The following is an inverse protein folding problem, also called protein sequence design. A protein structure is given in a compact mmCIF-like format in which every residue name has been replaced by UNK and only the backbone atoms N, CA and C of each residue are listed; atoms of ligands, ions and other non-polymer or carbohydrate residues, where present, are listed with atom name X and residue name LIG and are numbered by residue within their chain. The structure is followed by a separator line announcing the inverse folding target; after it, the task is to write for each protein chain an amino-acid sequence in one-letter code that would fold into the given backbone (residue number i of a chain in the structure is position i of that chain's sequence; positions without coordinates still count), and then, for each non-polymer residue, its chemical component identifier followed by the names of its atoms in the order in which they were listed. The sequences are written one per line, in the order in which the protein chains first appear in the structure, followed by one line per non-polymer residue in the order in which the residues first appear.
data_IF_685783722121
#
_entry.id   IF_685783722121
#
_cell.length_a   1.000
_cell.length_b   1.000
_cell.length_c   1.000
_cell.angle_alpha   90.00
_cell.angle_beta   90.00
_cell.angle_gamma   90.00
#
_symmetry.space_group_name_H-M   'P 1'
#
loop_
_entity.id
_entity.type
_entity.pdbx_description
1 polymer ?
#
# COMPACT_ATOMS: atom_id res chain seq x y z
N UNK A 1 40.11 33.30 7.94
CA UNK A 1 39.71 35.10 7.88
C UNK A 1 38.69 34.48 9.22
N UNK A 2 38.81 35.30 10.39
CA UNK A 2 37.91 34.76 11.34
C UNK A 2 37.07 36.03 11.29
N UNK A 3 35.38 35.83 10.96
CA UNK A 3 34.92 36.72 10.27
C UNK A 3 34.17 37.36 11.54
N UNK A 4 34.57 38.73 12.16
CA UNK A 4 34.25 39.01 13.52
C UNK A 4 32.78 39.52 13.72
N UNK A 5 32.30 39.90 12.82
CA UNK A 5 30.90 40.18 12.69
C UNK A 5 29.89 38.87 12.68
N UNK A 6 30.42 37.63 11.72
CA UNK A 6 29.85 36.38 12.14
C UNK A 6 29.81 36.04 14.06
N UNK A 7 30.71 36.03 14.27
CA UNK A 7 31.05 35.86 16.03
C UNK A 7 30.21 36.46 16.44
N UNK A 8 29.96 37.91 16.61
CA UNK A 8 29.42 39.12 17.40
C UNK A 8 27.51 38.19 17.72
N UNK A 9 27.25 37.66 16.11
CA UNK A 9 26.12 37.50 15.81
C UNK A 9 25.69 36.13 16.57
N UNK A 10 26.45 35.07 16.06
CA UNK A 10 26.37 33.60 16.85
C UNK A 10 26.74 34.24 18.72
N UNK A 11 27.28 35.20 19.05
CA UNK A 11 27.07 35.68 20.38
C UNK A 11 25.78 36.07 20.88
N UNK A 12 25.15 36.82 19.99
CA UNK A 12 23.98 36.84 20.37
C UNK A 12 22.44 36.03 20.31
N UNK A 13 22.68 35.11 19.38
CA UNK A 13 22.23 33.81 18.74
C UNK A 13 21.91 32.86 20.36
N UNK A 14 23.23 32.83 20.52
CA UNK A 14 23.53 31.58 21.48
C UNK A 14 22.48 32.30 22.70
N UNK A 15 22.68 33.56 23.35
CA UNK A 15 22.66 33.99 24.67
C UNK A 15 20.75 34.28 24.64
N UNK A 16 20.15 34.88 23.32
CA UNK A 16 18.71 35.40 23.58
C UNK A 16 17.95 34.96 22.10
N UNK A 17 18.19 33.89 21.47
CA UNK A 17 17.60 33.08 20.31
C UNK A 17 17.25 32.32 20.75
N UNK A 18 16.23 31.81 19.61
CA UNK A 18 15.57 30.60 19.98
C UNK A 18 16.95 29.66 19.18
N UNK A 19 16.61 27.91 19.31
CA UNK A 19 17.55 26.84 18.25
C UNK A 19 17.24 27.20 16.85
N UNK A 20 15.73 27.38 16.89
CA UNK A 20 15.10 27.71 14.96
C UNK A 20 15.86 28.39 14.49
N UNK A 21 16.25 29.78 15.08
CA UNK A 21 16.62 30.76 14.87
C UNK A 21 18.20 30.78 14.71
N UNK A 22 19.05 30.29 15.45
CA UNK A 22 20.45 29.30 15.39
C UNK A 22 20.69 28.62 14.55
N UNK A 23 20.03 27.47 14.18
CA UNK A 23 20.05 26.83 13.11
C UNK A 23 19.31 27.27 11.77
N UNK A 24 18.38 27.88 11.61
CA UNK A 24 18.44 28.79 10.83
C UNK A 24 19.58 29.54 10.08
N UNK A 25 20.40 30.35 11.04
CA UNK A 25 21.69 31.05 11.01
C UNK A 25 22.82 30.32 10.56
N UNK A 26 22.75 28.91 10.87
CA UNK A 26 23.91 28.48 10.23
C UNK A 26 23.57 27.51 9.15
N UNK A 27 22.30 27.23 8.89
CA UNK A 27 21.78 26.61 7.07
C UNK A 27 21.70 27.97 6.10
N UNK A 28 21.71 29.35 6.45
CA UNK A 28 22.05 30.41 5.82
C UNK A 28 24.01 30.42 5.41
N UNK A 29 24.39 29.82 5.93
CA UNK A 29 25.38 30.29 5.84
C UNK A 29 26.23 28.85 5.70
N UNK A 30 25.65 28.22 4.83
CA UNK A 30 26.23 26.77 4.38
C UNK A 30 26.55 25.79 5.42
N UNK A 31 26.48 25.72 6.68
CA UNK A 31 26.97 25.61 7.71
C UNK A 31 25.79 24.00 8.91
N UNK A 32 25.99 22.98 7.64
CA UNK A 32 24.76 22.09 8.17
C UNK A 32 25.31 21.59 9.05
N UNK A 33 26.62 21.36 9.22
CA UNK A 33 27.06 20.29 10.45
C UNK A 33 26.96 20.97 11.66
N UNK A 34 27.45 21.87 11.84
CA UNK A 34 26.87 23.06 13.29
C UNK A 34 26.03 22.99 13.27
N UNK A 35 24.66 23.17 12.20
CA UNK A 35 23.61 23.20 12.79
C UNK A 35 22.35 21.55 13.65
N UNK A 36 23.25 20.41 12.37
CA UNK A 36 23.01 19.07 13.22
C UNK A 36 23.66 19.19 14.62
N UNK A 37 24.67 19.34 14.80
CA UNK A 37 25.14 19.03 16.05
C UNK A 37 24.68 19.54 17.28
N UNK A 38 24.03 21.40 16.89
CA UNK A 38 23.63 22.20 17.70
C UNK A 38 22.12 21.48 18.24
N UNK A 39 22.07 20.81 17.04
CA UNK A 39 20.30 20.33 17.35
C UNK A 39 20.16 19.04 18.29
N UNK A 40 21.43 17.97 18.27
CA UNK A 40 21.44 17.11 19.17
C UNK A 40 22.27 17.57 20.49
N UNK A 41 22.68 18.41 20.10
CA UNK A 41 23.47 19.17 21.84
C UNK A 41 22.62 19.69 22.61
N UNK A 42 21.19 20.10 22.06
CA UNK A 42 20.28 21.05 22.95
C UNK A 42 19.06 20.31 22.64
N UNK A 43 19.28 19.05 22.76
CA UNK A 43 18.03 17.94 22.38
C UNK A 43 16.44 18.88 21.67
N UNK A 44 17.01 19.71 20.67
CA UNK A 44 15.89 20.12 20.22
C UNK A 44 14.65 19.52 19.65
N UNK A 45 13.21 20.15 19.95
CA UNK A 45 12.32 19.72 19.12
C UNK A 45 12.21 18.85 17.92
N UNK A 46 11.51 18.04 17.30
CA UNK A 46 11.60 17.76 15.78
C UNK A 46 11.44 18.97 15.34
N UNK A 47 9.97 19.46 15.70
CA UNK A 47 9.66 20.68 14.28
C UNK A 47 10.86 21.27 14.07
N UNK A 48 11.75 22.21 14.92
CA UNK A 48 12.80 22.84 15.01
C UNK A 48 13.99 21.74 13.58
N UNK A 49 13.90 20.84 13.34
CA UNK A 49 14.31 19.92 12.48
C UNK A 49 13.82 19.95 11.42
N UNK A 50 12.51 20.11 11.51
CA UNK A 50 11.69 19.75 10.12
C UNK A 50 11.77 21.09 9.18
N UNK A 51 11.27 22.32 10.01
CA UNK A 51 11.49 23.84 9.53
C UNK A 51 12.90 24.24 9.39
N UNK A 52 13.91 23.80 10.69
CA UNK A 52 15.07 24.94 10.03
C UNK A 52 16.04 23.99 8.89
N UNK A 53 15.94 22.07 9.28
CA UNK A 53 17.03 21.47 8.45
C UNK A 53 16.39 20.86 7.29
N UNK A 54 15.70 20.09 7.45
CA UNK A 54 15.03 19.68 6.70
C UNK A 54 14.25 19.84 5.75
N UNK A 55 13.42 20.76 5.93
CA UNK A 55 12.59 21.61 4.60
C UNK A 55 13.67 22.03 3.36
N UNK A 56 14.54 23.01 4.34
CA UNK A 56 14.95 23.96 3.16
C UNK A 56 15.85 22.58 2.67
N UNK A 57 16.14 21.79 3.67
CA UNK A 57 17.23 20.85 2.31
C UNK A 57 16.48 20.16 1.08
N UNK A 58 15.39 19.82 1.37
CA UNK A 58 14.69 18.62 0.14
C UNK A 58 14.33 19.80 -0.76
N UNK A 59 13.61 21.00 -0.13
CA UNK A 59 13.27 22.25 -1.10
C UNK A 59 14.47 22.53 -2.43
N UNK A 60 15.72 22.95 -2.01
CA UNK A 60 16.75 22.89 -2.20
C UNK A 60 17.42 21.98 -3.31
N UNK A 61 17.11 21.15 -2.94
CA UNK A 61 17.74 19.77 -3.82
C UNK A 61 19.01 18.84 -3.22
N UNK A 62 19.19 19.80 -1.72
CA UNK A 62 20.53 18.83 -1.38
C UNK A 62 20.09 18.56 0.24
N UNK A 63 19.04 17.34 -0.31
CA UNK A 63 18.42 16.45 0.22
C UNK A 63 19.86 15.13 0.52
N UNK A 64 20.06 14.77 -0.08
CA UNK A 64 21.44 13.52 -0.34
C UNK A 64 22.52 14.39 0.53
N UNK A 65 22.97 15.23 0.50
CA UNK A 65 23.87 15.91 1.47
C UNK A 65 23.61 16.24 3.18
N UNK A 66 22.68 16.34 3.18
CA UNK A 66 22.12 16.30 4.58
C UNK A 66 21.84 14.81 4.80
N UNK A 67 21.85 13.48 3.99
CA UNK A 67 21.48 12.37 4.25
C UNK A 67 23.38 11.97 4.72
N UNK A 68 24.21 12.18 3.98
CA UNK A 68 25.33 11.75 3.69
C UNK A 68 26.07 12.43 5.25
N UNK A 69 25.73 13.52 5.90
CA UNK A 69 26.11 14.24 7.29
C UNK A 69 25.36 13.75 7.83
N UNK A 70 24.66 13.38 8.39
CA UNK A 70 23.83 12.44 9.44
C UNK A 70 24.21 11.13 9.31
N UNK A 71 24.80 10.41 8.67
CA UNK A 71 25.76 9.08 8.63
C UNK A 71 27.12 9.31 9.09
N UNK A 72 27.10 10.05 8.10
CA UNK A 72 28.72 10.80 9.34
C UNK A 72 28.78 11.36 10.24
N UNK A 73 27.85 11.80 11.03
CA UNK A 73 27.63 12.04 12.37
C UNK A 73 27.07 10.43 13.16
N UNK A 74 26.37 9.70 12.97
CA UNK A 74 26.25 8.87 13.37
C UNK A 74 25.47 7.92 12.21
N UNK A 75 26.75 6.68 11.94
CA UNK A 75 26.37 5.61 11.06
C UNK A 75 25.11 5.28 11.59
N UNK A 76 24.80 4.97 12.57
CA UNK A 76 23.43 3.87 13.16
C UNK A 76 22.31 4.62 12.63
N UNK A 77 22.14 6.31 12.83
CA UNK A 77 20.99 7.00 12.75
C UNK A 77 20.20 6.72 14.10
N UNK A 78 20.66 6.28 15.14
CA UNK A 78 20.21 6.26 16.37
C UNK A 78 19.18 7.56 16.92
N UNK A 79 20.77 8.17 16.97
CA UNK A 79 20.18 9.60 17.02
C UNK A 79 19.56 10.49 16.97
N UNK A 80 19.31 10.18 15.65
CA UNK A 80 18.31 10.94 14.35
C UNK A 80 16.95 10.54 14.29
N UNK A 81 16.26 9.49 15.23
CA UNK A 81 15.70 8.55 15.16
C UNK A 81 14.64 9.48 14.83
N UNK A 82 14.11 10.06 15.64
CA UNK A 82 12.87 10.96 16.07
C UNK A 82 12.68 11.87 15.14
N UNK A 83 13.83 12.37 14.95
CA UNK A 83 13.87 13.45 13.57
C UNK A 83 13.24 13.24 12.45
N UNK A 84 13.77 11.88 11.94
CA UNK A 84 13.42 10.77 10.53
C UNK A 84 12.15 10.54 10.65
N UNK A 85 11.38 9.75 11.88
CA UNK A 85 10.24 9.86 12.14
C UNK A 85 9.32 11.23 11.73
N UNK A 86 9.57 12.13 12.50
CA UNK A 86 9.08 13.50 11.98
C UNK A 86 8.91 13.77 10.49
N UNK A 87 10.09 13.68 10.04
CA UNK A 87 10.71 14.10 8.25
C UNK A 87 9.65 12.88 7.77
N UNK A 88 9.27 11.54 8.23
CA UNK A 88 8.51 10.92 7.35
C UNK A 88 6.79 11.54 7.49
N UNK A 89 6.57 11.50 9.19
CA UNK A 89 5.21 12.19 9.04
C UNK A 89 5.04 13.08 8.44
N UNK A 90 6.14 14.43 8.39
CA UNK A 90 5.98 15.72 7.37
C UNK A 90 5.47 15.19 5.61
N UNK A 91 6.49 14.47 5.68
CA UNK A 91 5.80 14.25 3.62
C UNK A 91 4.63 13.49 3.68
N UNK A 92 4.63 12.77 4.71
CA UNK A 92 2.66 11.95 4.19
C UNK A 92 1.64 12.73 4.63
N UNK A 93 2.38 14.06 5.15
CA UNK A 93 0.98 15.07 5.51
C UNK A 93 1.03 16.09 4.50
N UNK A 94 2.41 16.13 3.46
CA UNK A 94 2.62 16.74 2.46
C UNK A 94 1.85 16.25 1.10
N UNK A 95 2.03 14.65 1.14
CA UNK A 95 1.96 14.00 0.02
C UNK A 95 2.87 13.71 -0.96
N UNK A 96 4.07 14.14 -0.29
CA UNK A 96 5.36 14.05 -1.04
C UNK A 96 6.13 12.86 -0.77
N UNK A 97 5.11 11.26 -1.50
CA UNK A 97 5.66 10.05 -1.14
C UNK A 97 7.10 9.79 -2.14
N UNK A 98 7.18 10.37 -2.89
CA UNK A 98 8.56 10.26 -3.81
C UNK A 98 10.34 10.25 -2.79
N UNK A 99 10.08 11.44 -1.99
CA UNK A 99 10.89 12.08 -1.07
C UNK A 99 10.73 10.77 0.12
N UNK A 100 9.37 10.60 0.56
CA UNK A 100 9.05 9.66 1.24
C UNK A 100 9.75 8.24 1.11
N UNK A 101 9.52 8.14 -0.28
CA UNK A 101 10.19 6.85 -0.32
C UNK A 101 12.03 6.69 -0.52
N UNK A 102 12.53 7.78 -0.78
CA UNK A 102 14.19 7.68 -0.78
C UNK A 102 14.49 7.68 0.30
N UNK A 103 13.58 8.77 1.55
CA UNK A 103 13.83 8.97 3.04
C UNK A 103 13.82 7.38 3.44
N UNK A 104 12.92 6.81 3.86
CA UNK A 104 12.62 5.56 3.93
C UNK A 104 13.52 3.92 3.55
N UNK A 105 14.27 4.33 2.03
CA UNK A 105 15.42 3.62 1.58
C UNK A 105 16.47 4.07 2.47
N UNK A 106 16.70 5.54 2.53
CA UNK A 106 18.15 5.76 3.86
C UNK A 106 18.22 5.40 4.61
N UNK A 107 16.86 5.52 5.49
CA UNK A 107 16.95 4.76 6.87
C UNK A 107 16.48 3.41 7.01
N UNK A 108 16.76 2.57 6.34
CA UNK A 108 16.62 0.94 6.11
C UNK A 108 15.34 0.45 6.29
N UNK A 109 13.69 1.46 6.63
CA UNK A 109 12.98 1.10 7.07
C UNK A 109 12.06 0.33 5.75
N UNK A 110 12.50 -0.98 5.82
CA UNK A 110 12.04 -1.77 4.99
C UNK A 110 10.13 -2.20 4.45
N UNK A 111 9.59 -2.12 5.78
CA UNK A 111 8.34 -1.91 6.13
C UNK A 111 7.51 -0.23 5.88
N UNK A 112 8.41 -0.07 6.03
CA UNK A 112 7.28 1.57 5.35
C UNK A 112 7.65 2.12 4.05
N UNK A 113 9.09 1.38 3.51
CA UNK A 113 9.30 1.26 2.50
C UNK A 113 8.23 0.40 1.41
N UNK A 114 8.20 -0.76 2.06
CA UNK A 114 7.16 -1.80 1.60
C UNK A 114 5.38 -1.00 1.50
N UNK A 115 5.42 -0.12 2.13
CA UNK A 115 3.85 0.66 2.15
C UNK A 115 3.46 1.52 1.59
N UNK A 116 4.62 2.51 1.10
CA UNK A 116 4.47 3.77 0.13
C UNK A 116 4.62 3.24 -1.48
N UNK A 117 5.41 1.87 -1.61
CA UNK A 117 5.37 1.25 -2.81
C UNK A 117 3.87 0.53 -2.85
N UNK A 118 2.96 -0.24 -2.35
CA UNK A 118 1.72 -0.19 -1.95
C UNK A 118 0.71 0.95 -2.48
N UNK A 119 1.16 2.28 -1.79
CA UNK A 119 0.58 3.06 -2.44
C UNK A 119 0.90 3.73 -3.67
N UNK A 120 1.82 3.84 -4.03
CA UNK A 120 2.57 3.92 -5.61
C UNK A 120 1.64 3.20 -6.43
N UNK A 121 1.41 1.81 -6.15
CA UNK A 121 0.85 1.07 -7.53
C UNK A 121 -0.34 1.68 -7.34
N UNK A 122 -1.54 1.74 -6.26
CA UNK A 122 -2.86 2.26 -6.32
C UNK A 122 -2.72 3.64 -6.63
N UNK A 123 -1.96 4.60 -6.68
CA UNK A 123 -1.81 5.94 -6.52
C UNK A 123 -3.38 6.20 -7.73
N UNK A 124 -4.16 7.08 -7.74
CA UNK A 124 -5.25 7.50 -8.66
C UNK A 124 -5.28 6.57 -9.64
N UNK A 125 -4.95 4.91 -9.46
CA UNK A 125 -5.08 4.37 -11.16
C UNK A 125 -6.58 4.29 -11.10
N UNK A 126 -6.53 4.42 -12.42
CA UNK A 126 -8.59 4.52 -13.02
C UNK A 126 -8.97 2.93 -13.83
N UNK A 127 -8.33 1.95 -13.91
CA UNK A 127 -8.18 0.48 -14.61
C UNK A 127 -6.86 -0.12 -14.17
N UNK A 128 -7.35 -1.41 -13.93
CA UNK A 128 -6.56 -2.49 -14.06
C UNK A 128 -5.49 -2.53 -15.28
N UNK A 129 -5.91 -1.96 -16.54
CA UNK A 129 -4.37 -1.79 -17.47
C UNK A 129 -3.30 -0.87 -16.72
N UNK A 130 -3.84 0.29 -16.16
CA UNK A 130 -2.88 1.31 -15.64
C UNK A 130 -2.51 0.97 -13.79
N UNK A 131 -2.84 -0.18 -13.34
CA UNK A 131 -2.40 -0.81 -12.53
C UNK A 131 -1.34 -2.22 -12.99
N UNK A 132 -1.75 -2.63 -14.20
CA UNK A 132 -0.59 -3.78 -14.53
C UNK A 132 0.65 -3.12 -15.06
N UNK A 133 0.80 -1.87 -16.06
CA UNK A 133 2.13 -1.19 -15.76
C UNK A 133 2.77 -0.92 -14.71
N UNK A 134 2.25 -0.84 -13.52
CA UNK A 134 2.35 -0.37 -12.37
C UNK A 134 2.90 -1.55 -11.08
N UNK A 135 2.89 -2.68 -11.89
CA UNK A 135 2.79 -4.46 -11.06
C UNK A 135 4.34 -3.88 -10.39
N UNK A 136 5.34 -3.22 -11.23
CA UNK A 136 6.83 -3.50 -10.29
C UNK A 136 6.71 -2.55 -8.96
N UNK A 137 5.89 -1.83 -8.71
CA UNK A 137 5.51 -1.18 -7.19
C UNK A 137 5.62 -2.56 -6.60
N UNK A 138 4.36 -3.09 -7.03
CA UNK A 138 3.94 -4.52 -6.30
C UNK A 138 5.51 -5.25 -5.92
N UNK A 139 6.11 -5.83 -6.72
CA UNK A 139 7.49 -6.59 -6.52
C UNK A 139 8.62 -5.55 -5.66
N UNK A 140 8.41 -4.34 -5.67
CA UNK A 140 10.20 -3.67 -5.03
C UNK A 140 8.94 -3.75 -3.17
N UNK A 141 7.78 -3.63 -3.29
CA UNK A 141 6.93 -3.27 -1.76
C UNK A 141 7.45 -5.16 -1.57
N UNK A 142 7.51 -6.04 -2.11
CA UNK A 142 7.69 -8.04 -1.98
C UNK A 142 9.05 -8.42 -1.52
N UNK A 143 10.23 -6.96 -2.41
CA UNK A 143 11.36 -7.43 -2.36
C UNK A 143 12.35 -6.18 -0.82
N UNK A 144 11.23 -5.28 -0.16
CA UNK A 144 11.78 -4.95 1.20
C UNK A 144 11.19 -5.95 2.00
N UNK A 145 10.05 -6.33 2.18
CA UNK A 145 9.22 -7.40 3.11
C UNK A 145 9.91 -8.73 3.09
N UNK A 146 10.76 -9.12 2.09
CA UNK A 146 11.78 -10.11 1.78
C UNK A 146 13.24 -10.00 2.57
N UNK A 147 13.89 -8.96 2.53
CA UNK A 147 15.05 -7.99 3.39
C UNK A 147 14.76 -8.12 4.31
N UNK A 148 13.25 -7.36 4.86
CA UNK A 148 13.41 -6.98 6.31
C UNK A 148 13.54 -8.35 7.05
N UNK A 149 12.27 -9.73 6.48
CA UNK A 149 12.66 -11.25 6.86
C UNK A 149 13.93 -11.42 7.18
N UNK A 150 14.85 -11.33 6.79
CA UNK A 150 16.32 -11.69 6.19
C UNK A 150 17.05 -10.73 7.59
N UNK A 151 16.57 -9.72 7.44
CA UNK A 151 17.41 -9.08 8.49
C UNK A 151 16.87 -9.38 10.11
N UNK A 152 15.61 -9.81 10.13
CA UNK A 152 15.25 -10.01 11.64
C UNK A 152 15.21 -11.37 11.72
N UNK A 153 15.35 -12.38 10.73
CA UNK A 153 15.88 -14.16 11.08
C UNK A 153 17.80 -14.52 11.55
N UNK A 154 18.37 -13.48 10.94
CA UNK A 154 19.80 -13.37 11.30
C UNK A 154 19.99 -12.55 12.19
N UNK A 155 19.35 -11.41 13.20
CA UNK A 155 19.23 -10.92 14.41
C UNK A 155 19.56 -11.50 15.29
N UNK A 156 19.21 -13.22 15.96
CA UNK A 156 19.24 -13.57 16.60
C UNK A 156 20.54 -13.58 17.83
N UNK A 157 21.68 -13.17 17.03
CA UNK A 157 22.91 -12.80 17.52
C UNK A 157 23.36 -11.94 17.64
N UNK A 158 23.26 -10.12 18.59
CA UNK A 158 24.22 -9.32 18.68
C UNK A 158 23.95 -7.69 17.78
N UNK A 159 23.12 -7.73 16.89
CA UNK A 159 22.62 -6.09 16.12
C UNK A 159 22.02 -5.36 17.21
N UNK A 160 22.12 -4.14 17.91
CA UNK A 160 21.48 -3.20 18.35
C UNK A 160 20.16 -2.77 17.39
N UNK A 161 19.21 -3.04 18.29
CA UNK A 161 17.75 -3.22 18.06
C UNK A 161 17.38 -1.19 17.70
N UNK A 162 17.33 -0.82 16.61
CA UNK A 162 17.14 0.32 16.03
C UNK A 162 15.62 0.64 16.22
N UNK A 163 15.21 1.15 16.85
CA UNK A 163 13.98 1.58 17.61
C UNK A 163 13.57 2.22 16.70
N UNK A 164 13.40 3.17 15.66
CA UNK A 164 13.07 3.54 14.75
C UNK A 164 12.13 3.36 13.93
N UNK A 165 12.90 2.24 13.31
CA UNK A 165 12.05 1.62 11.84
C UNK A 165 10.87 0.72 12.58
N UNK A 166 9.97 0.67 11.78
CA UNK A 166 8.61 0.18 12.31
C UNK A 166 8.78 -1.36 11.53
N UNK A 167 8.42 -1.92 13.16
CA UNK A 167 8.62 -3.64 13.27
C UNK A 167 7.38 -4.17 13.03
N UNK A 168 7.45 -5.50 12.39
CA UNK A 168 6.06 -6.52 12.31
C UNK A 168 6.64 -7.69 12.71
N UNK A 169 5.39 -8.64 13.06
CA UNK A 169 5.62 -9.98 13.00
C UNK A 169 6.21 -10.58 12.03
N UNK A 170 6.84 -11.45 12.13
CA UNK A 170 7.18 -12.80 11.14
C UNK A 170 5.39 -13.13 10.20
N UNK A 171 5.02 -13.38 11.06
CA UNK A 171 3.38 -13.79 10.73
C UNK A 171 2.50 -12.54 9.77
N UNK A 172 2.90 -11.35 10.26
CA UNK A 172 2.27 -10.22 9.37
C UNK A 172 2.84 -10.33 8.42
N UNK A 173 4.50 -10.44 8.19
CA UNK A 173 5.25 -10.18 6.88
C UNK A 173 4.36 -11.19 5.98
N UNK A 174 4.27 -12.40 6.08
CA UNK A 174 4.13 -13.77 5.46
C UNK A 174 2.50 -13.10 4.81
N UNK A 175 1.69 -12.49 5.60
CA UNK A 175 0.55 -12.25 5.36
C UNK A 175 0.02 -11.17 4.35
N UNK A 176 1.06 -10.13 4.58
CA UNK A 176 1.56 -9.23 3.96
C UNK A 176 2.06 -9.26 2.18
N UNK A 177 2.69 -10.21 2.22
CA UNK A 177 3.60 -11.31 1.38
C UNK A 177 2.45 -11.22 0.10
N UNK A 178 1.61 -12.41 1.21
CA UNK A 178 0.75 -13.21 0.48
C UNK A 178 -0.96 -12.36 -0.63
N UNK A 179 -0.90 -11.30 0.29
CA UNK A 179 -2.04 -10.25 -0.08
C UNK A 179 -1.17 -9.39 -1.16
N UNK A 180 0.01 -8.87 -1.27
CA UNK A 180 0.42 -8.41 -2.66
C UNK A 180 0.82 -9.33 -3.96
N UNK A 181 0.96 -11.12 -3.71
CA UNK A 181 1.24 -11.88 -4.33
C UNK A 181 -0.28 -12.36 -5.13
N UNK A 182 -1.51 -12.28 -4.39
CA UNK A 182 -2.51 -12.27 -4.46
C UNK A 182 -2.93 -11.30 -5.47
N UNK A 183 -2.95 -9.81 -5.54
CA UNK A 183 -3.05 -8.89 -5.98
C UNK A 183 -2.22 -8.64 -7.59
N UNK A 184 -1.35 -9.18 -7.24
CA UNK A 184 -0.19 -8.88 -8.73
C UNK A 184 -1.43 -10.14 -9.61
N UNK A 185 -1.45 -11.55 -8.93
CA UNK A 185 -2.48 -12.09 -9.63
C UNK A 185 -3.83 -11.68 -10.24
N UNK A 186 -4.64 -11.26 -9.49
CA UNK A 186 -5.90 -10.40 -9.89
C UNK A 186 -5.26 -9.08 -10.68
N UNK A 187 -4.24 -8.64 -10.28
CA UNK A 187 -3.94 -7.74 -11.64
C UNK A 187 -3.87 -8.00 -12.74
N UNK A 188 -2.89 -9.00 -12.96
CA UNK A 188 -2.55 -10.02 -14.50
C UNK A 188 -3.76 -9.98 -15.27
N UNK A 189 -4.79 -11.02 -13.98
CA UNK A 189 -5.70 -11.06 -14.88
C UNK A 189 -6.78 -10.15 -15.57
N UNK A 190 -6.99 -9.19 -14.29
CA UNK A 190 -7.94 -8.07 -14.98
C UNK A 190 -7.21 -7.03 -15.98
N UNK A 191 -5.95 -6.93 -16.00
CA UNK A 191 -5.27 -6.54 -17.01
C UNK A 191 -5.48 -7.07 -18.36
N UNK A 192 -5.26 -8.35 -18.36
CA UNK A 192 -5.54 -9.13 -19.42
C UNK A 192 -6.87 -8.82 -20.03
N UNK A 193 -8.31 -9.29 -19.64
CA UNK A 193 -9.49 -8.82 -19.49
C UNK A 193 -10.04 -7.44 -19.81
N UNK A 194 -9.55 -6.57 -19.11
CA UNK A 194 -9.86 -5.21 -19.87
C UNK A 194 -8.94 -4.80 -21.17
N UNK A 195 -7.79 -5.39 -21.46
CA UNK A 195 -7.23 -5.09 -22.59
C UNK A 195 -7.98 -5.69 -23.62
N UNK A 196 -8.24 -6.75 -23.57
CA UNK A 196 -9.09 -7.81 -24.69
C UNK A 196 -10.83 -7.32 -24.73
N UNK A 197 -11.25 -5.99 -23.76
CA UNK A 197 -12.11 -5.48 -24.17
C UNK A 197 -13.79 -6.32 -23.34
N UNK A 198 -13.13 -7.53 -22.33
CA UNK A 198 -14.05 -8.16 -22.04
C UNK A 198 -14.52 -7.56 -20.49
N UNK A 199 -13.99 -6.97 -20.06
CA UNK A 199 -14.36 -6.02 -18.40
C UNK A 199 -14.74 -4.88 -18.75
N UNK A 200 -15.55 -4.18 -17.72
CA UNK A 200 -16.15 -2.88 -18.06
C UNK A 200 -15.40 -2.14 -17.33
N UNK A 201 -16.77 -0.46 -17.25
CA UNK A 201 -16.16 0.58 -16.87
C UNK A 201 -16.12 0.23 -15.18
N UNK A 202 -15.50 0.97 -14.43
CA UNK A 202 -15.24 -0.01 -13.03
C UNK A 202 -15.35 1.46 -12.27
N UNK A 203 -16.09 1.56 -10.91
CA UNK A 203 -16.92 2.62 -10.29
C UNK A 203 -15.66 3.01 -9.45
N UNK A 204 -15.23 4.55 -9.43
CA UNK A 204 -14.30 4.89 -8.79
C UNK A 204 -14.43 4.87 -7.24
N UNK A 205 -13.44 5.12 -6.26
CA UNK A 205 -12.12 4.52 -6.44
C UNK A 205 -11.67 2.98 -6.96
N UNK A 206 -11.21 3.02 -7.87
CA UNK A 206 -10.89 1.47 -8.30
C UNK A 206 -10.32 0.12 -7.11
N UNK A 207 -11.17 -0.80 -6.94
CA UNK A 207 -10.97 -1.84 -6.26
C UNK A 207 -9.89 -2.77 -6.05
N UNK A 208 -9.39 -2.51 -5.34
CA UNK A 208 -7.76 -3.57 -4.51
C UNK A 208 -8.20 -4.27 -3.33
N UNK A 209 -6.92 -5.38 -3.01
CA UNK A 209 -7.31 -6.10 -1.81
C UNK A 209 -6.32 -5.47 -1.09
N UNK A 210 -6.27 -4.31 -1.11
CA UNK A 210 -5.40 -3.35 0.11
C UNK A 210 -6.53 -2.51 0.60
N UNK A 211 -7.88 -2.95 0.11
CA UNK A 211 -8.71 -2.00 0.43
C UNK A 211 -9.53 -2.97 2.03
N UNK A 212 -10.60 -1.78 2.52
CA UNK A 212 -11.83 -2.45 3.18
C UNK A 212 -12.27 -3.64 2.79
N UNK A 213 -13.07 -4.91 3.11
CA UNK A 213 -13.47 -6.09 2.93
C UNK A 213 -15.04 -5.85 1.66
N UNK A 214 -15.57 -4.93 1.51
CA UNK A 214 -16.68 -4.28 0.37
C UNK A 214 -15.71 -3.96 -0.97
N UNK A 215 -14.42 -3.51 -0.93
CA UNK A 215 -13.38 -3.39 -1.73
C UNK A 215 -12.92 -4.75 -1.97
N UNK A 216 -12.91 -5.25 -1.48
CA UNK A 216 -12.01 -6.80 -1.63
C UNK A 216 -13.22 -7.83 -2.58
N UNK A 217 -14.57 -7.44 -2.19
CA UNK A 217 -15.61 -8.60 -2.19
C UNK A 217 -15.67 -7.84 -4.04
N UNK A 218 -15.38 -6.65 -4.31
CA UNK A 218 -15.71 -5.95 -5.45
C UNK A 218 -14.68 -6.42 -6.34
N UNK A 219 -13.23 -6.43 -5.65
CA UNK A 219 -12.51 -7.17 -6.38
C UNK A 219 -12.83 -8.51 -7.41
N UNK A 220 -13.34 -9.70 -5.77
CA UNK A 220 -13.75 -11.23 -6.46
C UNK A 220 -14.90 -10.80 -7.16
N UNK A 221 -15.84 -9.83 -7.15
CA UNK A 221 -16.82 -9.80 -8.07
C UNK A 221 -16.31 -9.76 -9.74
N UNK A 222 -15.25 -8.64 -9.51
CA UNK A 222 -14.95 -8.46 -10.44
C UNK A 222 -14.17 -9.10 -11.69
N UNK A 223 -13.40 -9.81 -10.79
CA UNK A 223 -12.55 -11.25 -11.31
C UNK A 223 -13.26 -12.40 -11.85
N UNK A 224 -14.32 -12.35 -11.00
CA UNK A 224 -15.77 -13.38 -11.61
C UNK A 224 -15.92 -13.15 -13.00
N UNK A 225 -16.59 -11.53 -12.71
CA UNK A 225 -17.07 -11.40 -13.97
C UNK A 225 -16.00 -10.55 -15.36
N UNK A 226 -14.72 -11.14 -15.50
CA UNK A 226 -13.98 -10.55 -15.92
C UNK A 226 -13.24 -11.12 -17.24
N UNK A 227 -13.57 -12.68 -17.26
CA UNK A 227 -12.94 -13.65 -17.71
C UNK A 227 -14.01 -13.48 -19.11
N UNK A 228 -13.72 -14.52 -19.66
CA UNK A 228 -14.46 -14.99 -20.99
C UNK A 228 -15.66 -15.61 -20.59
N UNK A 229 -15.48 -16.50 -19.54
CA UNK A 229 -16.61 -17.02 -18.72
C UNK A 229 -15.90 -17.27 -16.99
N UNK A 230 -17.31 -17.38 -16.29
CA UNK A 230 -16.74 -17.56 -14.76
C UNK A 230 -15.79 -18.40 -14.17
N UNK A 231 -15.82 -19.29 -15.26
CA UNK A 231 -14.71 -20.31 -14.33
C UNK A 231 -12.82 -19.78 -14.58
N UNK A 232 -13.19 -19.00 -15.31
CA UNK A 232 -11.80 -18.09 -15.67
C UNK A 232 -11.07 -17.39 -14.57
N UNK A 233 -12.13 -16.91 -14.14
CA UNK A 233 -11.75 -15.84 -12.77
C UNK A 233 -12.00 -16.61 -11.65
N UNK A 234 -13.19 -17.66 -11.41
CA UNK A 234 -13.14 -17.99 -9.94
C UNK A 234 -12.41 -18.44 -9.11
N UNK A 235 -11.16 -19.39 -9.77
CA UNK A 235 -10.54 -19.46 -8.86
C UNK A 235 -9.77 -18.99 -8.01
N UNK A 236 -9.33 -17.31 -8.58
CA UNK A 236 -8.42 -16.29 -8.30
C UNK A 236 -9.68 -15.53 -7.14
N UNK A 237 -10.99 -15.67 -7.40
CA UNK A 237 -11.93 -14.82 -6.57
C UNK A 237 -12.18 -15.55 -5.06
N UNK A 238 -12.52 -16.66 -5.55
CA UNK A 238 -12.32 -18.05 -4.23
C UNK A 238 -11.68 -18.11 -3.08
N UNK A 239 -9.81 -18.10 -3.22
CA UNK A 239 -8.74 -17.29 -3.00
C UNK A 239 -9.29 -16.22 -2.39
N UNK A 240 -9.52 -15.03 -3.29
CA UNK A 240 -9.82 -13.83 -2.37
C UNK A 240 -10.66 -14.16 -1.27
N UNK A 241 -11.80 -14.55 -1.61
CA UNK A 241 -12.90 -14.99 -0.34
C UNK A 241 -12.25 -15.92 0.74
N UNK A 242 -11.51 -16.86 0.60
CA UNK A 242 -10.61 -17.38 1.43
C UNK A 242 -10.24 -16.84 2.34
N UNK A 243 -8.82 -16.31 1.65
CA UNK A 243 -7.79 -15.80 2.13
C UNK A 243 -8.31 -14.42 3.44
N UNK A 244 -9.28 -14.07 2.79
CA UNK A 244 -9.98 -12.57 3.82
C UNK A 244 -11.01 -13.03 4.48
N UNK A 245 -11.71 -13.84 4.27
CA UNK A 245 -12.85 -14.67 5.20
C UNK A 245 -13.70 -13.31 4.97
N UNK A 246 -14.19 -13.30 3.93
CA UNK A 246 -14.86 -12.59 2.84
C UNK A 246 -16.37 -12.92 2.87
N UNK A 247 -17.48 -12.20 3.13
CA UNK A 247 -18.96 -13.23 2.83
C UNK A 247 -18.76 -13.71 1.29
N UNK A 248 -19.21 -15.40 1.02
CA UNK A 248 -18.92 -15.49 -0.24
C UNK A 248 -20.43 -15.47 -0.63
N UNK A 249 -21.52 -15.96 -0.43
CA UNK A 249 -23.07 -16.00 -0.94
C UNK A 249 -23.15 -14.47 -1.30
N UNK A 250 -22.65 -13.56 -0.53
CA UNK A 250 -23.16 -12.58 -0.61
C UNK A 250 -22.14 -11.58 -1.93
N UNK A 251 -21.14 -11.98 -2.24
CA UNK A 251 -20.39 -11.49 -3.35
C UNK A 251 -21.01 -12.91 -4.21
N UNK A 252 -21.20 -13.96 -4.07
CA UNK A 252 -21.61 -14.71 -5.72
C UNK A 252 -22.69 -14.42 -5.75
N UNK A 253 -23.84 -14.01 -4.67
CA UNK A 253 -25.47 -13.44 -5.02
C UNK A 253 -25.47 -11.69 -6.04
N UNK A 254 -24.12 -10.90 -5.81
CA UNK A 254 -23.80 -9.60 -6.37
C UNK A 254 -23.26 -10.12 -8.07
N UNK A 255 -22.77 -11.00 -7.94
CA UNK A 255 -22.43 -11.44 -9.38
C UNK A 255 -22.81 -11.96 -10.43
N UNK A 256 -23.61 -13.06 -9.73
CA UNK A 256 -25.16 -13.65 -10.56
C UNK A 256 -25.89 -12.42 -10.44
N UNK A 257 -26.31 -11.20 -9.75
CA UNK A 257 -27.36 -10.32 -10.43
C UNK A 257 -26.61 -9.37 -11.59
N UNK A 258 -25.50 -9.10 -11.48
CA UNK A 258 -24.68 -8.32 -12.23
C UNK A 258 -24.64 -9.61 -14.02
N UNK A 259 -24.79 -10.93 -13.99
CA UNK A 259 -25.31 -11.26 -15.00
C UNK A 259 -26.50 -11.23 -15.29
N UNK A 260 -27.50 -11.37 -14.91
CA UNK A 260 -28.95 -11.88 -14.75
C UNK A 260 -29.00 -10.37 -15.13
N UNK A 261 -28.92 -8.67 -15.29
CA UNK A 261 -28.95 -7.25 -16.01
C UNK A 261 -28.61 -7.56 -17.16
N UNK A 262 -27.60 -8.50 -18.09
CA UNK A 262 -26.30 -8.83 -18.91
C UNK A 262 -26.97 -9.82 -19.41
N UNK A 263 -28.51 -10.08 -19.07
CA UNK A 263 -28.79 -11.35 -19.75
C UNK A 263 -27.89 -13.03 -20.05
N UNK A 264 -26.74 -13.23 -18.99
CA UNK A 264 -26.15 -14.50 -19.03
C UNK A 264 -26.41 -15.63 -18.56
N UNK A 265 -27.41 -16.23 -18.97
CA UNK A 265 -27.87 -17.24 -18.01
C UNK A 265 -26.89 -18.47 -17.69
N UNK A 266 -26.19 -18.90 -19.06
CA UNK A 266 -25.33 -19.66 -19.11
C UNK A 266 -23.80 -19.42 -18.53
N UNK A 267 -23.56 -18.37 -17.45
CA UNK A 267 -22.56 -18.31 -16.88
C UNK A 267 -23.16 -18.00 -15.64
N UNK A 268 -24.43 -18.08 -15.08
CA UNK A 268 -25.04 -18.12 -13.91
C UNK A 268 -25.25 -19.72 -13.62
N UNK A 269 -25.43 -20.70 -14.63
CA UNK A 269 -25.45 -22.19 -14.42
C UNK A 269 -24.07 -22.35 -14.11
N UNK A 270 -22.90 -21.70 -14.88
CA UNK A 270 -21.60 -22.17 -14.52
C UNK A 270 -21.05 -21.67 -13.33
N UNK A 271 -21.83 -20.40 -12.37
CA UNK A 271 -21.48 -20.03 -11.24
C UNK A 271 -21.93 -20.98 -10.52
N UNK A 272 -22.86 -21.31 -10.69
CA UNK A 272 -23.95 -22.56 -9.47
C UNK A 272 -22.97 -23.47 -9.41
N UNK A 273 -22.58 -23.82 -10.71
CA UNK A 273 -21.50 -25.42 -10.67
C UNK A 273 -19.93 -25.41 -9.72
N UNK A 274 -19.28 -23.95 -10.46
CA UNK A 274 -18.31 -23.41 -9.42
C UNK A 274 -18.15 -23.93 -8.15
N UNK A 275 -19.60 -23.06 -8.00
CA UNK A 275 -20.03 -23.02 -6.19
C UNK A 275 -20.05 -24.69 -5.21
N UNK A 276 -20.77 -25.74 -6.13
CA UNK A 276 -21.15 -26.38 -5.95
C UNK A 276 -19.55 -27.30 -6.03
N UNK A 277 -19.20 -26.92 -6.79
CA UNK A 277 -17.73 -27.82 -6.82
C UNK A 277 -16.42 -27.49 -6.20
N UNK A 278 -16.60 -26.62 -5.29
CA UNK A 278 -15.68 -25.53 -4.74
C UNK A 278 -15.59 -26.86 -2.84
N UNK A 279 -16.28 -27.37 -2.92
CA UNK A 279 -15.73 -28.08 -1.59
C UNK A 279 -15.82 -27.02 -0.22
N UNK A 280 -16.74 -25.96 -0.54
CA UNK A 280 -16.43 -25.10 1.00
C UNK A 280 -17.51 -24.06 0.93
N UNK A 281 -18.32 -24.03 -0.30
CA UNK A 281 -19.57 -23.32 -0.55
C UNK A 281 -20.65 -24.22 0.73
N UNK A 282 -21.53 -24.17 1.59
CA UNK A 282 -22.17 -24.37 2.07
C UNK A 282 -23.54 -24.82 0.96
N UNK A 283 -24.71 -26.09 1.01
CA UNK A 283 -25.33 -26.29 0.05
C UNK A 283 -26.30 -24.96 -0.08
N UNK A 284 -26.31 -24.58 1.36
CA UNK A 284 -27.18 -23.52 1.63
C UNK A 284 -26.47 -21.80 0.63
N UNK A 285 -25.84 -21.80 0.27
CA UNK A 285 -25.00 -21.19 -0.30
C UNK A 285 -25.58 -21.05 -1.80
N UNK A 286 -25.72 -21.47 -2.45
CA UNK A 286 -26.23 -22.18 -4.10
C UNK A 286 -28.07 -22.18 -3.90
N UNK A 287 -28.65 -22.46 -2.99
CA UNK A 287 -29.83 -21.90 -2.20
C UNK A 287 -29.93 -20.26 -2.77
N UNK A 288 -29.21 -19.82 -1.87
CA UNK A 288 -29.54 -18.76 -1.11
C UNK A 288 -28.83 -17.55 -2.48
N UNK A 289 -28.31 -18.52 -3.25
CA UNK A 289 -27.77 -17.54 -5.10
C UNK A 289 -29.00 -17.59 -5.76
N UNK A 290 -29.63 -18.71 -5.77
CA UNK A 290 -30.93 -18.91 -6.90
C UNK A 290 -31.87 -18.50 -6.27
N UNK A 291 -31.90 -18.18 -5.10
CA UNK A 291 -33.54 -17.25 -4.36
C UNK A 291 -32.86 -15.75 -4.57
N UNK A 292 -31.33 -14.84 -4.01
CA UNK A 292 -31.60 -13.98 -4.74
C UNK A 292 -31.50 -13.55 -6.36
N UNK A 293 -31.19 -14.30 -7.07
CA UNK A 293 -31.95 -13.66 -8.40
C UNK A 293 -33.02 -14.29 -8.88
N UNK A 294 -33.64 -15.00 -7.96
CA UNK A 294 -35.31 -15.60 -8.06
C UNK A 294 -35.95 -13.89 -7.48
N UNK A 295 -35.63 -13.64 -6.44
CA UNK A 295 -35.51 -11.98 -6.05
C UNK A 295 -35.60 -11.00 -7.00
N UNK A 296 -34.44 -10.56 -8.18
CA UNK A 296 -33.90 -9.85 -9.07
C UNK A 296 -34.65 -10.51 -10.56
N UNK A 297 -35.41 -11.81 -10.61
CA UNK A 297 -35.96 -12.47 -11.40
C UNK A 297 -37.04 -11.70 -12.16
N UNK A 298 -37.75 -10.82 -11.70
CA UNK A 298 -38.40 -10.22 -12.79
C UNK A 298 -38.48 -9.98 -14.10
N UNK A 299 -37.28 -10.55 -14.77
CA UNK A 299 -36.89 -10.12 -15.67
C UNK A 299 -36.63 -11.19 -16.80
N UNK A 300 -36.53 -12.98 -16.29
CA UNK A 300 -35.93 -13.87 -16.76
C UNK A 300 -37.22 -14.66 -17.21
N UNK A 301 -36.93 -15.39 -18.67
CA UNK A 301 -37.97 -15.86 -19.47
C UNK A 301 -38.26 -17.22 -18.58
N UNK A 302 -39.27 -17.70 -18.29
CA UNK A 302 -39.93 -19.24 -17.87
C UNK A 302 -39.03 -20.36 -17.97
N UNK A 303 -38.39 -20.25 -19.24
CA UNK A 303 -37.59 -21.42 -19.85
C UNK A 303 -35.99 -21.45 -19.48
N UNK A 304 -35.83 -20.63 -19.22
CA UNK A 304 -34.04 -20.41 -18.70
C UNK A 304 -34.34 -20.51 -17.04
N UNK A 305 -35.57 -20.44 -16.28
CA UNK A 305 -35.82 -20.64 -15.05
C UNK A 305 -35.62 -21.76 -14.87
N UNK A 306 -36.52 -22.67 -15.68
CA UNK A 306 -36.77 -24.41 -15.45
C UNK A 306 -35.16 -24.75 -15.49
N UNK A 307 -34.43 -24.18 -16.70
CA UNK A 307 -32.48 -24.96 -16.21
C UNK A 307 -32.35 -24.68 -15.19
N UNK A 308 -32.24 -23.66 -14.58
CA UNK A 308 -31.70 -23.19 -13.62
C UNK A 308 -31.99 -23.91 -12.37
N UNK A 309 -33.40 -24.74 -12.51
CA UNK A 309 -34.16 -25.12 -10.84
C UNK A 309 -33.11 -26.63 -11.34
N UNK A 310 -33.75 -27.31 -12.51
CA UNK A 310 -32.74 -28.56 -12.73
C UNK A 310 -31.69 -28.41 -12.61
N UNK A 311 -30.72 -27.64 -12.86
CA UNK A 311 -29.07 -28.47 -12.14
C UNK A 311 -28.85 -28.35 -10.93
N UNK A 312 -29.78 -28.56 -10.19
CA UNK A 312 -29.63 -27.97 -8.47
C UNK A 312 -30.28 -29.65 -7.89
#
# INVERSE_FOLDING_TARGET
MNNTYYQECLFYLHNYSTNLAIISFYMRHSCLREALLHLLNKDSPPEVFIEGIFQPSYKSGKLHTLENLLESIDPTLESWGTYLIAACQHLQKKNYYHILYELQQFMKDQVRAAMTCIRFFSHKAKSYTELGERLSWLLKAKDHLKIYLQETSRSSGRKKNTFFRKKMTAADVSRHMNTLQLQMEVTRFLHRCESAGTSQITTLPLPTLFGNNHMKMDVACKVMLGGKNVEDGFGIAFRVLQDFQLDAAATYCRAAQQLVEKEKYSEIRQLLKCVSESGMAAKSDGDTILLNCLEAFKRIPPQELEGLIQLW
#
